data_IF_260547049107
#
_entry.id   IF_260547049107
#
_cell.length_a   1.000
_cell.length_b   1.000
_cell.length_c   1.000
_cell.angle_alpha   90.00
_cell.angle_beta   90.00
_cell.angle_gamma   90.00
#
_symmetry.space_group_name_H-M   'P 1'
#
loop_
_entity.id
_entity.type
_entity.pdbx_description
1 polymer ?
#
# COMPACT_ATOMS: atom_id res chain seq x y z
N UNK A 1 8.73 22.81 12.05
CA UNK A 1 7.52 22.68 11.09
C UNK A 1 7.95 21.03 9.89
N UNK A 2 7.48 20.43 10.03
CA UNK A 2 7.74 19.09 9.35
C UNK A 2 6.92 19.51 7.84
N UNK A 3 7.75 19.62 6.82
CA UNK A 3 7.10 19.54 5.43
C UNK A 3 6.44 17.87 4.91
N UNK A 4 5.04 18.54 4.95
CA UNK A 4 3.77 17.97 4.89
C UNK A 4 4.25 17.04 3.23
N UNK A 5 4.08 16.02 3.17
CA UNK A 5 4.22 15.03 1.81
C UNK A 5 3.21 15.59 1.06
N UNK A 6 3.42 16.08 -0.47
CA UNK A 6 2.37 16.05 -1.19
C UNK A 6 2.92 15.91 -2.46
N UNK A 7 1.63 14.76 -2.38
CA UNK A 7 1.93 13.71 -3.97
C UNK A 7 2.20 14.48 -5.59
N UNK A 8 3.34 14.14 -6.10
CA UNK A 8 3.03 15.00 -7.40
C UNK A 8 2.69 13.40 -8.62
N UNK A 9 2.82 12.37 -8.01
CA UNK A 9 2.47 11.56 -9.01
C UNK A 9 0.82 11.48 -9.61
N UNK A 10 0.62 10.85 -11.16
CA UNK A 10 -0.40 11.05 -11.82
C UNK A 10 -0.85 9.81 -11.64
N UNK A 11 -0.82 8.75 -11.18
CA UNK A 11 -1.11 7.41 -12.04
C UNK A 11 -0.91 6.08 -10.78
N UNK A 12 -2.00 5.67 -10.53
CA UNK A 12 -1.79 4.69 -9.48
C UNK A 12 -1.98 3.07 -10.05
N UNK A 13 -1.41 2.50 -9.89
CA UNK A 13 -1.91 0.63 -9.65
C UNK A 13 -2.72 -0.07 -8.90
N UNK A 14 -3.84 -0.56 -9.56
CA UNK A 14 -4.46 -1.44 -8.31
C UNK A 14 -4.13 -2.76 -8.51
N UNK A 15 -3.75 -3.28 -6.93
CA UNK A 15 -2.85 -4.70 -6.87
C UNK A 15 -3.78 -5.45 -7.75
N UNK A 16 -3.11 -6.62 -8.52
CA UNK A 16 -3.33 -7.57 -8.85
C UNK A 16 -3.96 -8.44 -8.08
N UNK A 17 -3.58 -8.57 -6.67
CA UNK A 17 -3.99 -9.82 -5.81
C UNK A 17 -3.81 -8.78 -4.41
N UNK A 18 -4.38 -9.25 -3.06
CA UNK A 18 -4.14 -8.88 -1.62
C UNK A 18 -4.09 -9.68 -0.54
N UNK A 19 -3.62 -9.53 0.36
CA UNK A 19 -3.86 -10.82 1.24
C UNK A 19 -3.87 -10.08 2.86
N UNK A 20 -4.33 -10.20 4.16
CA UNK A 20 -3.40 -9.75 4.73
C UNK A 20 -3.25 -11.01 5.46
N UNK A 21 -1.93 -10.87 6.24
CA UNK A 21 -1.35 -11.90 7.17
C UNK A 21 -0.93 -11.07 8.47
N UNK A 22 -0.77 -12.13 9.35
CA UNK A 22 0.09 -11.93 10.69
C UNK A 22 1.73 -12.30 10.89
N UNK A 23 2.52 -11.28 10.68
CA UNK A 23 4.25 -11.65 10.63
C UNK A 23 4.38 -10.90 12.14
N UNK A 24 4.77 -11.81 13.05
CA UNK A 24 5.40 -11.15 14.59
C UNK A 24 4.38 -10.66 15.56
N UNK A 25 3.15 -11.35 15.24
CA UNK A 25 1.68 -10.70 15.89
C UNK A 25 1.57 -8.62 15.68
N UNK A 26 2.02 -8.56 14.34
CA UNK A 26 1.62 -7.55 13.37
C UNK A 26 1.38 -7.47 12.27
N UNK A 27 -0.03 -7.14 12.32
CA UNK A 27 -0.43 -6.75 11.04
C UNK A 27 -0.36 -6.42 9.66
N UNK A 28 0.15 -7.29 8.55
CA UNK A 28 0.63 -6.98 7.37
C UNK A 28 0.25 -7.17 6.34
N UNK A 29 -0.70 -5.91 4.92
CA UNK A 29 -1.22 -6.42 3.92
C UNK A 29 -0.53 -6.61 3.08
N UNK A 30 0.00 -7.80 2.55
CA UNK A 30 0.81 -8.55 1.07
C UNK A 30 -0.06 -7.86 0.01
N UNK A 31 0.36 -7.32 -0.88
CA UNK A 31 0.18 -6.59 -2.35
C UNK A 31 0.66 -7.12 -3.72
N UNK A 32 0.59 -8.23 -3.98
CA UNK A 32 1.54 -8.18 -5.34
C UNK A 32 0.51 -7.15 -6.57
N UNK A 33 1.92 -6.68 -7.33
CA UNK A 33 2.06 -5.19 -8.13
C UNK A 33 3.09 -6.01 -9.28
N UNK A 34 2.74 -6.78 -10.07
CA UNK A 34 3.85 -7.59 -11.15
C UNK A 34 4.95 -6.79 -12.14
N UNK A 35 3.94 -5.36 -12.15
CA UNK A 35 4.88 -4.10 -13.21
C UNK A 35 5.96 -3.41 -12.47
N UNK A 36 6.05 -3.57 -10.91
CA UNK A 36 7.06 -3.10 -10.15
C UNK A 36 8.28 -3.92 -10.08
N UNK A 37 8.34 -4.47 -10.65
CA UNK A 37 9.70 -5.85 -10.51
C UNK A 37 11.13 -4.67 -10.02
N UNK A 38 11.12 -3.62 -11.05
CA UNK A 38 11.90 -2.70 -11.03
C UNK A 38 12.71 -2.04 -9.53
N UNK A 39 11.19 -2.05 -8.82
CA UNK A 39 11.43 -0.94 -7.47
C UNK A 39 11.37 -2.03 -6.28
N UNK A 40 10.73 -3.63 -6.20
CA UNK A 40 10.65 -4.23 -5.22
C UNK A 40 11.87 -4.62 -4.16
N UNK A 41 12.95 -5.05 -5.17
CA UNK A 41 14.70 -4.92 -4.75
C UNK A 41 15.16 -3.84 -3.66
N UNK A 42 14.96 -3.09 -3.98
CA UNK A 42 15.35 -1.60 -2.93
C UNK A 42 14.75 -1.90 -1.32
N UNK A 43 16.24 -1.73 -1.28
CA UNK A 43 16.31 -1.66 0.66
C UNK A 43 15.73 -0.29 1.01
N UNK A 44 14.75 0.09 1.52
CA UNK A 44 14.10 1.34 1.68
C UNK A 44 14.90 1.52 3.28
N UNK A 45 15.19 2.66 3.71
CA UNK A 45 15.48 3.06 4.67
C UNK A 45 14.73 4.20 5.13
N UNK A 46 13.91 4.68 4.44
CA UNK A 46 12.51 5.10 4.87
C UNK A 46 11.64 5.87 3.93
N UNK A 47 10.90 6.25 4.18
CA UNK A 47 9.60 6.53 3.59
C UNK A 47 8.76 7.51 3.81
N UNK A 48 7.68 8.45 2.94
CA UNK A 48 6.80 8.94 3.19
C UNK A 48 5.54 8.88 2.54
N UNK A 49 4.57 8.57 3.24
CA UNK A 49 3.02 8.14 2.46
C UNK A 49 2.13 9.30 3.04
N UNK A 50 0.97 9.55 2.34
CA UNK A 50 -0.59 10.21 2.38
C UNK A 50 -1.39 9.25 1.76
N UNK A 51 -2.87 8.87 2.65
CA UNK A 51 -4.16 8.38 1.92
C UNK A 51 -4.75 9.29 1.56
N UNK A 52 -4.99 9.24 0.25
CA UNK A 52 -6.28 10.16 -0.41
C UNK A 52 -7.33 9.39 -0.59
N UNK A 53 -8.71 9.90 -0.32
CA UNK A 53 -10.29 9.19 -0.96
C UNK A 53 -10.43 9.74 -2.30
N UNK A 54 -10.75 9.57 -3.11
CA UNK A 54 -11.07 9.16 -4.59
C UNK A 54 -12.58 9.19 -4.57
N UNK A 55 -13.40 10.72 -4.57
CA UNK A 55 -15.01 10.49 -4.46
C UNK A 55 -15.85 10.06 -5.72
N UNK A 56 -14.94 10.16 -6.76
CA UNK A 56 -15.18 10.21 -8.31
C UNK A 56 -15.12 8.40 -8.38
N UNK A 57 -14.08 8.24 -8.03
CA UNK A 57 -14.08 6.47 -8.02
C UNK A 57 -14.48 5.60 -6.95
N UNK A 58 -14.85 5.96 -5.78
CA UNK A 58 -15.55 5.82 -4.50
C UNK A 58 -14.12 4.67 -4.20
N UNK A 59 -12.89 5.44 -3.90
CA UNK A 59 -11.55 4.59 -3.55
C UNK A 59 -10.68 5.43 -2.78
N UNK A 60 -9.78 4.67 -2.21
CA UNK A 60 -8.51 5.12 -1.40
C UNK A 60 -7.27 5.02 -2.45
N UNK A 61 -6.41 6.16 -2.14
CA UNK A 61 -4.72 6.22 -3.26
C UNK A 61 -4.04 6.19 -2.15
N UNK A 62 -3.42 5.43 -1.90
CA UNK A 62 -2.09 5.17 -1.36
C UNK A 62 -1.34 5.44 -2.20
N UNK A 63 -0.18 7.37 -1.69
CA UNK A 63 0.71 7.84 -2.04
C UNK A 63 1.42 7.62 -1.32
N UNK A 64 2.87 6.98 -1.74
CA UNK A 64 4.46 7.31 -0.90
C UNK A 64 5.38 7.16 -1.81
N UNK A 65 6.57 8.00 -0.93
CA UNK A 65 8.04 8.54 -1.57
C UNK A 65 8.81 8.15 -0.97
N UNK A 66 9.79 7.39 -1.74
CA UNK A 66 11.39 7.01 -1.10
C UNK A 66 12.00 7.48 -1.31
N UNK A 67 12.98 7.29 -0.15
CA UNK A 67 14.05 7.90 0.02
C UNK A 67 15.12 7.94 -1.62
N UNK A 68 14.84 7.12 -2.29
CA UNK A 68 15.39 6.97 -3.57
C UNK A 68 15.26 7.91 -4.48
N UNK A 69 13.80 8.81 -4.08
CA UNK A 69 13.47 9.50 -4.47
C UNK A 69 11.89 8.75 -6.01
N UNK A 70 11.89 7.82 -5.50
CA UNK A 70 10.68 6.88 -6.30
C UNK A 70 9.43 7.64 -5.70
N UNK A 71 8.49 7.86 -6.68
CA UNK A 71 6.95 7.73 -6.03
C UNK A 71 5.90 7.15 -6.96
N UNK A 72 5.30 6.63 -6.23
CA UNK A 72 4.59 5.22 -6.43
C UNK A 72 3.03 5.30 -5.31
N UNK A 73 2.07 5.30 -6.30
CA UNK A 73 0.30 5.17 -6.08
C UNK A 73 -0.09 3.96 -6.45
N UNK A 74 -0.71 3.15 -4.85
CA UNK A 74 -1.44 2.36 -5.50
C UNK A 74 -3.04 2.43 -4.90
N UNK A 75 -3.85 2.09 -6.00
CA UNK A 75 -5.78 2.46 -5.60
C UNK A 75 -6.09 1.14 -5.26
N UNK A 76 -7.19 1.70 -4.38
CA UNK A 76 -7.93 0.46 -3.62
C UNK A 76 -9.23 0.89 -4.13
N UNK A 77 -9.77 0.58 -5.23
CA UNK A 77 -11.30 1.20 -5.16
C UNK A 77 -12.15 -0.03 -4.83
N UNK A 78 -13.71 0.75 -4.03
CA UNK A 78 -14.45 0.04 -3.51
C UNK A 78 -14.40 -1.29 -3.32
N UNK A 79 -15.18 -1.46 -5.12
CA UNK A 79 -15.38 -3.01 -5.49
C UNK A 79 -14.37 -3.96 -5.39
N UNK A 80 -13.23 -3.42 -5.65
CA UNK A 80 -12.26 -4.75 -6.11
C UNK A 80 -11.06 -4.46 -4.42
N UNK A 81 -9.50 -3.48 -4.79
CA UNK A 81 -8.37 -3.91 -3.19
C UNK A 81 -9.11 -3.05 -2.16
N UNK A 82 -10.64 -2.10 -2.44
CA UNK A 82 -11.16 -1.75 -1.37
C UNK A 82 -11.50 -3.14 -0.06
N UNK A 83 -11.98 -3.66 -0.52
CA UNK A 83 -12.61 -5.24 0.29
C UNK A 83 -11.10 -5.34 1.25
N UNK A 84 -9.88 -4.79 0.97
CA UNK A 84 -8.92 -5.46 1.71
C UNK A 84 -8.80 -4.15 3.15
N UNK A 85 -9.20 -2.71 2.76
CA UNK A 85 -9.26 -1.74 3.20
C UNK A 85 -10.46 -1.88 4.17
N UNK A 86 -11.58 -2.76 4.59
CA UNK A 86 -12.24 -3.00 5.42
C UNK A 86 -12.28 -3.80 6.30
N UNK A 87 -11.02 -4.37 6.15
CA UNK A 87 -10.63 -5.68 7.47
C UNK A 87 -10.14 -4.34 8.74
N UNK A 88 -10.90 -5.40 9.62
CA UNK A 88 -10.21 -4.63 11.03
C UNK A 88 -8.53 -4.27 11.35
N UNK A 89 -8.24 -4.97 10.87
CA UNK A 89 -6.13 -4.75 10.93
C UNK A 89 -6.02 -3.24 10.35
N UNK A 90 -6.76 -2.86 10.11
CA UNK A 90 -7.09 -1.05 9.62
C UNK A 90 -7.37 -0.30 10.59
N UNK A 91 -7.69 -0.55 11.51
CA UNK A 91 -7.97 0.23 12.80
C UNK A 91 -6.76 0.49 13.81
N UNK A 92 -5.55 0.05 13.18
CA UNK A 92 -4.32 -0.11 13.83
C UNK A 92 -3.42 0.50 12.78
N UNK A 93 -1.93 0.74 13.45
CA UNK A 93 -1.14 0.55 12.65
C UNK A 93 -0.46 -0.77 11.89
N UNK A 94 -0.68 -0.66 10.69
CA UNK A 94 0.29 -2.15 9.88
C UNK A 94 1.11 -1.51 9.43
N UNK A 95 2.04 -2.68 8.45
CA UNK A 95 2.94 -2.68 7.40
C UNK A 95 2.06 -3.25 6.20
N UNK A 96 3.07 -2.49 4.81
CA UNK A 96 2.45 -3.16 3.60
C UNK A 96 3.79 -3.57 3.00
N UNK A 97 3.50 -4.97 2.21
CA UNK A 97 4.37 -5.40 2.05
C UNK A 97 4.22 -5.64 -0.15
N UNK A 98 4.73 -5.22 -0.87
CA UNK A 98 4.37 -5.04 -2.04
C UNK A 98 5.48 -5.85 -2.63
N UNK A 99 5.24 -7.20 -3.64
CA UNK A 99 5.78 -7.74 -4.22
C UNK A 99 5.24 -7.97 -5.78
N UNK A 100 6.13 -8.31 -6.88
CA UNK A 100 5.76 -8.37 -8.29
C UNK A 100 5.66 -10.03 -8.46
N UNK A 101 5.58 -10.63 -7.32
CA UNK A 101 5.05 -12.28 -7.90
C UNK A 101 3.32 -12.41 -7.31
N UNK A 102 2.98 -13.36 -8.49
CA UNK A 102 1.52 -13.98 -7.69
C UNK A 102 1.51 -14.43 -6.34
N UNK A 103 0.62 -14.07 -5.44
CA UNK A 103 0.86 -14.19 -4.35
C UNK A 103 0.57 -16.07 -3.71
N UNK A 104 -0.22 -16.35 -4.85
CA UNK A 104 0.10 -17.68 -4.75
C UNK A 104 1.39 -18.56 -5.05
N UNK A 105 2.03 -17.90 -5.63
CA UNK A 105 3.60 -18.71 -6.15
C UNK A 105 4.52 -18.49 -4.69
N UNK A 106 4.25 -17.43 -3.82
CA UNK A 106 4.90 -16.76 -3.02
C UNK A 106 5.97 -17.53 -2.57
N UNK A 107 7.25 -17.38 -2.17
CA UNK A 107 7.86 -18.67 -2.00
C UNK A 107 8.76 -17.71 -0.72
N UNK A 108 9.22 -18.41 0.49
CA UNK A 108 9.87 -17.95 1.53
C UNK A 108 11.43 -16.81 1.33
N UNK A 109 11.45 -17.08 -0.13
CA UNK A 109 12.75 -16.28 -0.88
C UNK A 109 12.36 -14.78 -1.22
N UNK A 110 10.58 -14.89 -1.27
CA UNK A 110 10.49 -13.57 -2.28
C UNK A 110 10.78 -12.77 -1.66
N UNK A 111 11.85 -11.52 -2.63
CA UNK A 111 11.48 -10.37 -2.10
C UNK A 111 10.75 -9.69 -2.15
N UNK A 112 10.57 -8.41 -1.62
CA UNK A 112 9.26 -7.21 -1.39
C UNK A 112 9.46 -6.03 -0.95
N UNK A 113 9.18 -4.69 -1.42
CA UNK A 113 8.58 -3.57 -1.10
C UNK A 113 8.39 -3.33 0.30
N UNK A 114 9.17 -3.41 1.67
CA UNK A 114 8.51 -3.40 3.02
C UNK A 114 7.85 -1.82 3.34
N UNK A 115 7.01 -1.53 4.00
CA UNK A 115 6.39 -0.08 4.32
C UNK A 115 6.10 -0.30 5.30
N UNK A 116 6.57 0.00 6.80
CA UNK A 116 6.47 -0.01 7.76
C UNK A 116 5.32 1.07 8.65
N UNK A 117 4.63 1.17 9.64
CA UNK A 117 4.21 1.87 10.22
C UNK A 117 2.91 2.73 9.56
N UNK A 118 2.48 2.08 8.62
CA UNK A 118 1.04 2.58 7.45
C UNK A 118 -0.36 2.58 8.55
N UNK A 119 -0.66 3.74 8.51
CA UNK A 119 -2.02 4.11 9.09
C UNK A 119 -2.94 4.47 8.21
N UNK A 120 -3.91 3.84 7.93
CA UNK A 120 -5.14 4.33 6.96
C UNK A 120 -6.29 5.14 7.94
N UNK A 121 -6.06 6.34 8.01
CA UNK A 121 -7.12 7.60 8.82
C UNK A 121 -8.15 7.55 7.54
N UNK A 122 -9.68 6.81 7.75
CA UNK A 122 -10.71 6.70 6.99
C UNK A 122 -11.19 8.24 6.96
N UNK A 123 -11.61 8.56 5.39
CA UNK A 123 -12.10 9.67 5.33
C UNK A 123 -14.16 9.66 5.59
N UNK A 124 -14.67 10.72 6.15
CA UNK A 124 -15.80 10.52 6.89
C UNK A 124 -16.60 10.32 5.52
N UNK A 125 -16.59 10.64 4.24
CA UNK A 125 -17.23 10.44 3.22
C UNK A 125 -17.38 9.00 2.41
N UNK A 126 -16.49 8.52 2.75
CA UNK A 126 -16.11 6.84 2.48
C UNK A 126 -16.92 5.88 2.21
N UNK A 127 -17.96 6.07 3.84
CA UNK A 127 -18.51 5.55 3.58
C UNK A 127 -18.65 3.51 3.92
N UNK A 128 -17.33 2.96 3.88
CA UNK A 128 -17.30 2.01 4.14
C UNK A 128 -15.85 1.99 4.81
#
# INVERSE_FOLDING_TARGET
MTKRYVPQIREAHIPEDGVWAEIDASPVLILSIPEWSAIINEHTKGFKYVWMFDRTEDGYIFCFHLESGIEKAIAFPKEHAGILLMNDYTNSSFAIIITDQELKDISDEATGLLLRDVYLKRHPHAGW
#
